data_IF_082284817127
#
_entry.id   IF_082284817127
#
_cell.length_a   1.000
_cell.length_b   1.000
_cell.length_c   1.000
_cell.angle_alpha   90.00
_cell.angle_beta   90.00
_cell.angle_gamma   90.00
#
_symmetry.space_group_name_H-M   'P 1'
#
loop_
_entity.id
_entity.type
_entity.pdbx_description
1 polymer ?
#
# COMPACT_ATOMS: atom_id res chain seq x y z
N UNK A 1 -38.63 11.17 0.49
CA UNK A 1 -37.46 9.80 -0.28
C UNK A 1 -36.57 10.22 -1.44
N UNK A 2 -35.22 11.06 -0.66
CA UNK A 2 -34.43 11.57 -1.73
C UNK A 2 -33.33 10.63 -2.30
N UNK A 3 -33.96 10.63 -3.74
CA UNK A 3 -33.11 9.93 -4.76
C UNK A 3 -31.54 10.74 -4.99
N UNK A 4 -30.64 10.37 -4.07
CA UNK A 4 -29.42 10.48 -4.40
C UNK A 4 -28.79 9.81 -6.03
N UNK A 5 -29.58 10.06 -6.66
CA UNK A 5 -28.52 9.76 -8.27
C UNK A 5 -27.01 10.42 -8.27
N UNK A 6 -26.12 8.99 -8.07
CA UNK A 6 -24.87 9.06 -8.21
C UNK A 6 -24.58 8.92 -9.65
N UNK A 7 -24.17 10.24 -10.42
CA UNK A 7 -23.78 9.91 -12.05
C UNK A 7 -22.79 8.74 -12.18
N UNK A 8 -22.33 7.46 -11.90
CA UNK A 8 -21.87 6.83 -12.56
C UNK A 8 -21.24 7.18 -13.66
N UNK A 9 -19.66 7.56 -13.71
CA UNK A 9 -18.59 8.24 -15.02
C UNK A 9 -18.22 6.22 -15.27
N UNK A 10 -18.90 6.22 -16.34
CA UNK A 10 -18.21 4.67 -16.62
C UNK A 10 -16.67 5.16 -17.67
N UNK A 11 -15.74 5.32 -17.30
CA UNK A 11 -14.62 5.76 -17.88
C UNK A 11 -14.24 4.23 -18.88
N UNK A 12 -14.42 3.60 -20.01
CA UNK A 12 -14.93 2.45 -20.53
C UNK A 12 -13.37 2.74 -21.82
N UNK A 13 -13.22 3.72 -21.94
CA UNK A 13 -11.72 4.29 -23.01
C UNK A 13 -10.83 4.06 -22.38
N UNK A 14 -10.40 3.71 -21.82
CA UNK A 14 -8.25 3.83 -21.38
C UNK A 14 -7.81 4.72 -22.56
N UNK A 15 -8.08 4.74 -23.87
CA UNK A 15 -7.84 5.29 -25.28
C UNK A 15 -8.34 7.05 -25.05
N UNK A 16 -8.96 7.25 -23.99
CA UNK A 16 -9.35 8.15 -23.88
C UNK A 16 -8.54 8.96 -22.36
N UNK A 17 -8.53 8.57 -21.53
CA UNK A 17 -7.73 8.63 -20.61
C UNK A 17 -5.95 8.82 -21.27
N UNK A 18 -5.29 8.17 -21.64
CA UNK A 18 -3.98 7.89 -22.32
C UNK A 18 -4.17 9.39 -23.06
N UNK A 19 -5.18 9.40 -24.37
CA UNK A 19 -4.91 10.65 -25.16
C UNK A 19 -4.75 12.29 -24.61
N UNK A 20 -5.56 12.29 -22.92
CA UNK A 20 -6.04 13.28 -21.85
C UNK A 20 -4.30 13.64 -21.59
N UNK A 21 -4.08 12.42 -21.01
CA UNK A 21 -2.38 11.82 -20.69
C UNK A 21 -1.19 12.94 -21.69
N UNK A 22 -1.66 12.17 -22.65
CA UNK A 22 -0.94 12.77 -24.08
C UNK A 22 -0.90 14.39 -24.29
N UNK A 23 -2.32 14.90 -24.08
CA UNK A 23 -2.26 16.30 -24.37
C UNK A 23 -1.83 17.29 -23.33
N UNK A 24 -2.04 16.44 -22.03
CA UNK A 24 -1.61 17.54 -21.10
C UNK A 24 0.12 17.37 -21.12
N UNK A 25 0.47 16.40 -21.23
CA UNK A 25 1.88 16.09 -21.97
C UNK A 25 2.74 16.63 -22.59
N UNK A 26 2.03 17.25 -23.71
CA UNK A 26 1.53 18.20 -24.94
C UNK A 26 2.26 19.68 -25.13
N UNK A 27 1.61 19.47 -23.46
CA UNK A 27 1.69 21.06 -22.65
C UNK A 27 3.00 21.24 -22.02
N UNK A 28 3.51 20.22 -21.62
CA UNK A 28 4.63 20.22 -21.32
C UNK A 28 5.93 19.46 -22.10
N UNK A 29 6.33 19.72 -23.48
CA UNK A 29 6.90 19.38 -23.89
C UNK A 29 8.18 18.92 -23.08
N UNK A 30 8.02 17.53 -22.99
CA UNK A 30 8.89 16.46 -22.70
C UNK A 30 9.80 16.64 -23.67
N UNK A 31 11.56 16.73 -23.86
CA UNK A 31 12.25 16.77 -24.54
C UNK A 31 12.31 15.36 -25.23
N UNK A 32 11.29 15.59 -26.38
CA UNK A 32 11.49 14.04 -28.20
C UNK A 32 12.99 14.43 -28.25
N UNK A 33 14.13 14.05 -27.61
CA UNK A 33 15.20 14.06 -28.28
C UNK A 33 15.30 12.95 -28.70
N UNK A 34 14.34 11.86 -29.00
CA UNK A 34 14.61 10.56 -29.75
C UNK A 34 15.57 9.74 -28.70
N UNK A 35 16.20 10.42 -27.52
CA UNK A 35 17.09 9.45 -26.87
C UNK A 35 15.83 8.21 -26.16
N UNK A 36 16.68 7.20 -26.18
CA UNK A 36 16.03 6.14 -25.88
C UNK A 36 16.00 5.87 -24.31
N UNK A 37 15.00 6.37 -23.45
CA UNK A 37 15.22 6.29 -21.33
C UNK A 37 16.15 5.02 -21.35
N UNK A 38 16.79 5.21 -20.34
CA UNK A 38 17.89 3.79 -20.28
C UNK A 38 16.72 3.14 -19.30
N UNK A 39 17.77 1.97 -19.63
CA UNK A 39 16.80 0.93 -19.10
C UNK A 39 16.99 0.12 -17.70
N UNK A 40 15.60 0.27 -16.83
CA UNK A 40 16.13 -0.08 -15.65
C UNK A 40 16.70 -1.31 -15.64
N UNK A 41 18.04 -1.24 -14.62
CA UNK A 41 18.61 -2.16 -14.12
C UNK A 41 17.45 -3.80 -13.33
N UNK A 42 17.85 -4.75 -13.73
CA UNK A 42 16.75 -5.73 -13.19
C UNK A 42 17.04 -5.65 -11.69
N UNK A 43 15.49 -5.88 -11.29
CA UNK A 43 15.26 -5.58 -9.71
C UNK A 43 16.46 -6.31 -8.70
N UNK A 44 17.24 -6.88 -9.05
CA UNK A 44 18.53 -7.85 -8.27
C UNK A 44 19.49 -6.74 -8.05
N UNK A 45 19.33 -6.40 -9.26
CA UNK A 45 20.95 -5.25 -8.92
C UNK A 45 20.33 -3.74 -8.47
N UNK A 46 19.17 -3.46 -8.20
CA UNK A 46 18.91 -2.26 -7.40
C UNK A 46 18.96 -2.38 -5.80
N UNK A 47 19.02 -3.67 -5.38
CA UNK A 47 18.99 -4.50 -3.99
C UNK A 47 20.20 -4.34 -3.25
N UNK A 48 20.29 -2.88 -2.45
CA UNK A 48 22.02 -2.98 -1.61
C UNK A 48 22.08 -3.70 -0.94
N UNK A 49 23.83 -4.09 -1.96
CA UNK A 49 24.99 -4.76 -1.04
C UNK A 49 24.24 -5.79 -0.07
N UNK A 50 23.67 -5.82 0.90
CA UNK A 50 23.93 -6.93 2.46
C UNK A 50 22.74 -7.69 1.79
N UNK A 51 21.88 -7.46 0.66
CA UNK A 51 20.61 -8.33 0.24
C UNK A 51 21.02 -8.98 -1.07
N UNK A 52 22.56 -8.78 -1.02
CA UNK A 52 22.91 -9.75 -2.33
C UNK A 52 24.04 -11.15 -1.74
N UNK A 53 24.45 -11.82 -3.07
CA UNK A 53 25.00 -12.92 -2.45
C UNK A 53 24.42 -13.81 -1.79
N UNK A 54 25.45 -14.35 -0.30
CA UNK A 54 25.45 -15.32 0.28
C UNK A 54 24.62 -14.81 1.94
N UNK A 55 24.77 -13.41 2.02
CA UNK A 55 24.31 -12.64 3.36
C UNK A 55 22.89 -12.26 2.92
N UNK A 56 22.46 -11.99 1.88
CA UNK A 56 21.01 -11.89 0.86
C UNK A 56 20.64 -12.73 1.44
N UNK A 57 20.92 -14.40 0.66
CA UNK A 57 19.99 -15.75 0.96
C UNK A 57 19.61 -15.95 2.26
N UNK A 58 20.56 -15.99 3.38
CA UNK A 58 20.37 -16.01 4.70
C UNK A 58 19.32 -15.09 5.17
N UNK A 59 19.56 -13.68 4.88
CA UNK A 59 18.56 -12.51 5.41
C UNK A 59 16.99 -13.26 4.21
N UNK A 60 16.70 -13.23 3.27
CA UNK A 60 15.98 -14.16 2.63
C UNK A 60 15.33 -15.51 3.44
N UNK A 61 15.62 -16.39 3.98
CA UNK A 61 15.58 -17.40 4.50
C UNK A 61 15.01 -17.13 6.10
N UNK A 62 15.71 -16.33 6.23
CA UNK A 62 15.37 -15.80 7.82
C UNK A 62 13.61 -15.15 7.51
N UNK A 63 13.04 -13.96 6.78
CA UNK A 63 12.43 -13.46 6.41
C UNK A 63 10.76 -14.73 6.15
N UNK A 64 11.59 -15.62 5.10
CA UNK A 64 10.57 -16.48 4.77
C UNK A 64 10.43 -17.80 6.13
N UNK A 65 11.22 -18.30 7.16
CA UNK A 65 10.89 -18.34 8.03
C UNK A 65 9.82 -17.99 9.10
N UNK A 66 10.10 -16.42 9.39
CA UNK A 66 9.35 -15.35 10.10
C UNK A 66 7.93 -15.36 9.60
N UNK A 67 7.35 -15.12 8.63
CA UNK A 67 6.63 -15.43 7.64
C UNK A 67 5.57 -16.98 8.08
N UNK A 68 6.40 -17.73 7.99
CA UNK A 68 5.69 -19.32 8.13
C UNK A 68 5.46 -19.01 10.11
N UNK A 69 6.30 -18.76 10.35
CA UNK A 69 6.06 -18.66 11.94
C UNK A 69 4.70 -17.84 12.01
N UNK A 70 4.62 -16.84 11.80
CA UNK A 70 3.72 -15.74 12.10
C UNK A 70 2.12 -16.83 11.64
N UNK A 71 2.49 -17.31 10.26
CA UNK A 71 1.41 -18.03 9.99
C UNK A 71 0.89 -19.10 10.69
N UNK A 72 1.72 -19.77 11.08
CA UNK A 72 1.54 -20.82 12.12
C UNK A 72 0.98 -20.27 13.36
N UNK A 73 1.36 -19.06 13.79
CA UNK A 73 0.66 -18.57 15.11
C UNK A 73 -0.55 -17.89 14.91
N UNK A 74 -0.74 -17.44 14.09
CA UNK A 74 -1.78 -16.25 13.65
C UNK A 74 -3.36 -17.18 12.75
N UNK A 75 -2.84 -18.41 12.64
CA UNK A 75 -4.06 -19.33 11.80
C UNK A 75 -4.78 -18.64 11.28
N UNK A 76 -4.60 -17.84 9.55
CA UNK A 76 -5.55 -17.03 9.09
C UNK A 76 -6.74 -17.87 8.71
N UNK A 77 -8.12 -17.95 8.94
CA UNK A 77 -9.00 -18.31 8.65
C UNK A 77 -9.51 -17.73 7.01
N UNK A 78 -9.01 -18.20 6.19
CA UNK A 78 -9.59 -17.43 4.70
C UNK A 78 -11.45 -17.61 4.91
N UNK A 79 -11.92 -16.20 4.99
CA UNK A 79 -13.17 -16.06 4.67
C UNK A 79 -13.57 -16.99 3.62
N UNK A 80 -15.03 -17.93 4.09
CA UNK A 80 -15.34 -18.65 3.07
C UNK A 80 -15.77 -17.96 1.72
N UNK A 81 -14.82 -18.09 0.75
CA UNK A 81 -15.46 -17.54 -0.60
C UNK A 81 -17.18 -18.02 -1.23
N UNK A 82 -17.67 -16.53 -1.03
CA UNK A 82 -18.84 -16.60 -0.78
C UNK A 82 -19.66 -16.95 -2.52
N UNK A 83 -18.99 -16.53 -3.29
CA UNK A 83 -19.06 -16.45 -4.87
C UNK A 83 -17.81 -15.74 -5.30
N UNK A 84 -17.40 -16.67 -6.33
CA UNK A 84 -16.49 -16.24 -7.40
C UNK A 84 -17.18 -15.36 -8.26
N UNK A 85 -16.82 -13.97 -8.41
CA UNK A 85 -18.14 -13.46 -9.53
C UNK A 85 -16.53 -13.56 -11.13
N UNK A 86 -17.47 -13.46 -12.24
CA UNK A 86 -15.98 -13.61 -13.37
C UNK A 86 -16.13 -11.95 -13.60
N UNK A 87 -14.83 -12.09 -14.17
CA UNK A 87 -14.07 -10.65 -14.37
C UNK A 87 -14.91 -9.70 -15.06
N UNK A 88 -15.94 -9.92 -16.21
CA UNK A 88 -17.11 -9.28 -17.18
C UNK A 88 -17.92 -9.14 -15.75
N UNK A 89 -18.24 -9.45 -15.00
CA UNK A 89 -19.39 -8.94 -13.76
C UNK A 89 -18.65 -8.22 -12.69
N UNK A 90 -17.69 -8.10 -12.73
CA UNK A 90 -17.20 -7.83 -11.35
C UNK A 90 -17.35 -5.82 -11.35
N UNK A 91 -18.31 -5.55 -11.16
CA UNK A 91 -18.37 -3.75 -10.54
C UNK A 91 -17.93 -3.48 -9.67
N UNK A 92 -16.61 -2.76 -9.26
CA UNK A 92 -16.44 -1.82 -8.55
C UNK A 92 -16.72 -0.37 -8.58
N UNK A 93 -17.21 -0.16 -7.12
CA UNK A 93 -17.62 1.66 -7.07
C UNK A 93 -16.38 2.26 -6.14
N UNK A 94 -15.96 3.56 -6.51
CA UNK A 94 -15.16 4.16 -6.11
C UNK A 94 -15.64 5.14 -4.96
N UNK A 95 -15.56 5.14 -3.46
CA UNK A 95 -16.35 5.86 -2.79
C UNK A 95 -14.81 7.18 -2.10
N UNK A 96 -15.09 8.25 -2.28
CA UNK A 96 -14.02 9.68 -2.37
C UNK A 96 -14.49 10.15 -1.04
N UNK A 97 -13.77 10.45 0.31
CA UNK A 97 -14.19 11.15 1.67
C UNK A 97 -12.83 11.76 1.50
N UNK A 98 -13.30 12.72 1.72
CA UNK A 98 -12.41 14.11 2.25
C UNK A 98 -12.28 14.85 3.25
N UNK A 99 -11.34 14.68 4.16
CA UNK A 99 -11.35 15.78 5.44
C UNK A 99 -11.35 16.75 5.47
N UNK A 100 -11.59 18.10 6.15
CA UNK A 100 -12.03 19.46 5.73
C UNK A 100 -10.27 19.68 6.26
N UNK A 101 -9.61 20.80 5.53
CA UNK A 101 -8.03 21.04 6.20
C UNK A 101 -8.17 21.48 7.53
N UNK A 102 -8.91 21.66 8.33
CA UNK A 102 -8.81 21.42 9.66
C UNK A 102 -8.70 20.68 10.23
N UNK A 103 -9.60 19.68 10.15
CA UNK A 103 -9.69 18.34 10.43
C UNK A 103 -8.77 17.76 10.54
N UNK A 104 -7.99 17.27 9.29
CA UNK A 104 -6.54 17.27 8.77
C UNK A 104 -5.34 17.23 9.50
N UNK A 105 -5.05 18.79 9.81
CA UNK A 105 -4.16 19.47 9.93
C UNK A 105 -4.41 18.78 12.07
N UNK A 106 -5.68 19.03 12.46
CA UNK A 106 -5.73 18.32 13.94
C UNK A 106 -5.29 16.81 13.92
N UNK A 107 -5.98 15.82 13.04
CA UNK A 107 -5.39 14.94 12.86
C UNK A 107 -4.04 14.08 12.65
N UNK A 108 -3.44 15.01 12.05
CA UNK A 108 -1.75 14.85 11.62
C UNK A 108 -1.41 15.07 13.12
N UNK A 109 -1.37 16.36 13.50
CA UNK A 109 -0.91 16.76 14.90
C UNK A 109 -1.44 15.87 16.14
N UNK A 110 -2.56 14.85 16.14
CA UNK A 110 -2.64 13.88 17.22
C UNK A 110 -1.80 13.02 16.31
N UNK A 111 -1.77 12.39 15.58
CA UNK A 111 -0.93 11.54 14.76
C UNK A 111 0.68 11.28 15.82
N UNK A 112 1.07 12.54 15.25
CA UNK A 112 2.47 13.36 16.04
C UNK A 112 2.95 13.18 17.76
N UNK A 113 1.78 14.05 18.13
CA UNK A 113 1.52 13.35 19.84
C UNK A 113 1.61 11.83 20.01
N UNK A 114 0.77 11.17 19.24
CA UNK A 114 0.45 9.90 19.31
C UNK A 114 1.60 9.22 19.19
N UNK A 115 3.33 10.03 18.44
CA UNK A 115 3.88 9.21 17.93
C UNK A 115 3.73 8.09 17.09
N UNK A 116 2.65 8.19 16.00
CA UNK A 116 2.18 7.33 15.05
C UNK A 116 2.08 7.99 13.88
N UNK A 117 2.51 7.36 12.59
CA UNK A 117 2.57 7.82 11.61
C UNK A 117 0.83 7.98 10.95
N UNK A 118 0.18 8.84 9.61
CA UNK A 118 -1.44 9.22 9.47
C UNK A 118 -1.68 7.61 9.14
N UNK A 119 -1.01 7.21 8.33
CA UNK A 119 -1.71 5.64 7.81
C UNK A 119 -1.42 4.67 8.86
N UNK A 120 -0.72 4.66 9.86
CA UNK A 120 -0.90 3.85 10.53
C UNK A 120 -2.36 3.88 11.08
N UNK A 121 -2.66 5.11 12.29
CA UNK A 121 -3.81 5.57 12.06
C UNK A 121 -5.13 5.47 11.77
N UNK A 122 -4.82 5.64 10.37
CA UNK A 122 -5.84 5.08 9.59
C UNK A 122 -6.38 3.89 9.45
N UNK A 123 -5.10 2.72 8.95
CA UNK A 123 -5.09 1.42 9.39
C UNK A 123 -5.69 0.71 10.86
N UNK A 124 -5.30 1.47 12.08
CA UNK A 124 -5.94 1.08 13.15
C UNK A 124 -7.49 1.33 13.22
N UNK A 125 -7.71 2.17 12.78
CA UNK A 125 -9.03 3.07 12.82
C UNK A 125 -10.00 1.90 11.55
N UNK A 126 -9.47 1.20 10.39
CA UNK A 126 -10.29 0.44 9.51
C UNK A 126 -10.68 -0.57 10.65
N UNK A 127 -9.12 -1.22 10.60
CA UNK A 127 -9.03 -2.53 11.84
C UNK A 127 -10.19 -2.70 12.47
N UNK A 128 -10.32 -1.85 13.68
CA UNK A 128 -11.68 -1.63 14.71
C UNK A 128 -12.70 -1.60 13.88
N UNK A 129 -12.91 -0.49 12.72
CA UNK A 129 -14.19 -0.76 11.89
C UNK A 129 -14.72 -1.99 11.52
N UNK A 130 -13.70 -2.35 11.08
CA UNK A 130 -14.17 -4.00 10.45
C UNK A 130 -14.33 -5.13 11.87
N UNK A 131 -13.50 -4.92 12.62
CA UNK A 131 -13.76 -6.20 13.54
C UNK A 131 -15.17 -5.83 14.07
N UNK A 132 -15.70 -4.65 14.70
CA UNK A 132 -16.88 -4.13 14.94
C UNK A 132 -17.90 -4.54 14.19
N UNK A 133 -17.82 -4.89 13.03
CA UNK A 133 -19.04 -4.54 11.95
C UNK A 133 -18.48 -6.56 11.40
N UNK A 134 -17.61 -7.24 11.50
CA UNK A 134 -17.69 -8.47 11.83
C UNK A 134 -18.51 -8.75 13.65
N UNK A 135 -18.18 -8.61 14.39
CA UNK A 135 -18.60 -9.06 15.43
C UNK A 135 -19.79 -8.81 15.58
N UNK A 136 -20.93 -7.43 14.86
CA UNK A 136 -22.13 -7.69 15.07
C UNK A 136 -22.70 -8.50 14.05
N UNK A 137 -22.28 -8.98 13.52
CA UNK A 137 -22.85 -10.04 12.58
C UNK A 137 -22.36 -11.67 13.27
N UNK A 138 -21.71 -11.70 14.07
CA UNK A 138 -21.24 -13.31 15.04
C UNK A 138 -22.08 -13.79 15.92
N UNK A 139 -22.27 -14.41 16.12
CA UNK A 139 -22.89 -15.36 16.95
C UNK A 139 -21.91 -15.51 18.34
N UNK A 140 -20.75 -14.95 18.67
CA UNK A 140 -19.98 -14.71 19.40
C UNK A 140 -19.44 -13.60 20.08
N UNK A 141 -20.45 -12.57 21.07
CA UNK A 141 -20.07 -11.06 20.62
C UNK A 141 -18.73 -11.26 21.36
N UNK A 142 -17.62 -9.69 21.29
CA UNK A 142 -16.68 -9.49 22.11
C UNK A 142 -15.10 -10.45 22.18
N UNK A 143 -15.23 -11.65 20.83
CA UNK A 143 -14.12 -12.23 21.05
C UNK A 143 -12.92 -11.66 20.02
N UNK A 144 -11.41 -11.65 20.28
CA UNK A 144 -10.85 -10.86 19.22
C UNK A 144 -10.89 -11.62 17.93
N UNK A 145 -10.60 -10.45 16.96
CA UNK A 145 -11.36 -10.99 15.35
C UNK A 145 -9.77 -11.38 14.83
N UNK A 146 -9.90 -12.09 14.51
CA UNK A 146 -7.79 -12.04 13.26
C UNK A 146 -8.12 -11.12 11.74
N UNK A 147 -7.36 -9.87 11.60
CA UNK A 147 -7.74 -9.29 10.49
C UNK A 147 -6.26 -9.10 10.00
N UNK A 148 -6.19 -9.35 8.90
CA UNK A 148 -4.86 -9.03 7.90
C UNK A 148 -5.09 -7.75 7.18
N UNK A 149 -4.13 -7.05 7.18
CA UNK A 149 -3.81 -5.71 5.94
C UNK A 149 -2.44 -5.88 5.35
N UNK A 150 -2.53 -5.15 4.16
CA UNK A 150 -1.74 -5.22 3.13
C UNK A 150 -1.69 -3.07 2.83
N UNK A 151 0.06 -2.99 3.28
CA UNK A 151 0.55 -1.66 3.06
C UNK A 151 1.47 -1.28 2.02
N UNK A 152 0.96 -0.92 1.01
CA UNK A 152 2.18 -0.58 0.32
C UNK A 152 3.36 0.13 0.71
N UNK A 153 4.59 0.02 0.45
CA UNK A 153 5.46 0.96 0.92
C UNK A 153 6.48 1.42 -0.24
N UNK A 154 7.05 2.53 -0.44
CA UNK A 154 7.99 2.75 -1.40
C UNK A 154 9.61 2.63 -0.94
N UNK A 155 9.97 1.63 -2.07
CA UNK A 155 10.91 1.24 -2.17
C UNK A 155 11.91 1.96 -2.56
N UNK A 156 12.28 3.37 -3.58
CA UNK A 156 12.69 4.16 -3.78
C UNK A 156 14.17 4.33 -3.00
N UNK A 157 13.90 4.79 -1.69
CA UNK A 157 14.83 4.68 -0.13
C UNK A 157 15.80 3.96 -0.25
N UNK A 158 15.10 2.49 -0.42
CA UNK A 158 16.11 1.91 -0.09
C UNK A 158 16.33 0.76 -1.31
N UNK A 159 16.25 1.27 -2.58
CA UNK A 159 17.11 0.85 -3.55
C UNK A 159 17.95 1.41 -4.15
N UNK A 160 19.31 1.14 -4.51
CA UNK A 160 20.60 1.50 -4.64
C UNK A 160 20.49 1.37 -6.74
N UNK A 161 20.78 2.49 -7.30
CA UNK A 161 21.44 2.69 -8.32
C UNK A 161 22.77 1.78 -8.89
N UNK A 162 23.16 0.98 -9.31
CA UNK A 162 24.24 0.42 -9.38
C UNK A 162 25.46 1.58 -10.00
N UNK A 163 26.10 1.42 -9.28
CA UNK A 163 27.16 3.12 -9.68
C UNK A 163 27.97 2.60 -11.20
N UNK A 164 27.71 2.09 -11.86
CA UNK A 164 28.06 1.30 -13.47
C UNK A 164 27.49 1.97 -14.29
N UNK A 165 26.15 2.88 -14.31
CA UNK A 165 25.50 3.30 -15.02
C UNK A 165 26.17 4.95 -14.42
N UNK A 166 26.63 5.31 -14.96
CA UNK A 166 27.92 6.56 -15.71
C UNK A 166 28.72 6.98 -14.42
N UNK A 167 29.71 7.06 -14.71
CA UNK A 167 30.83 7.94 -14.07
C UNK A 167 30.89 9.58 -13.73
N UNK A 168 29.66 10.01 -14.26
CA UNK A 168 29.38 11.23 -14.20
C UNK A 168 27.95 11.24 -13.53
N UNK A 169 27.25 10.59 -12.74
CA UNK A 169 26.59 10.68 -11.66
C UNK A 169 26.68 9.83 -10.41
N UNK A 170 28.05 10.30 -9.87
CA UNK A 170 27.75 9.90 -8.09
C UNK A 170 26.23 9.30 -7.76
N UNK A 171 26.56 7.85 -7.26
CA UNK A 171 25.98 7.66 -6.30
C UNK A 171 24.04 7.99 -6.83
N UNK A 172 23.99 8.13 -8.06
CA UNK A 172 22.20 8.25 -8.45
C UNK A 172 21.56 7.44 -7.06
N UNK A 173 20.49 8.10 -6.49
CA UNK A 173 19.51 7.68 -5.90
C UNK A 173 18.29 7.99 -6.91
N UNK A 174 17.90 6.64 -7.41
CA UNK A 174 16.42 6.90 -7.83
C UNK A 174 15.36 7.81 -7.69
N UNK A 175 15.56 9.01 -8.51
CA UNK A 175 14.25 9.93 -8.38
C UNK A 175 13.14 9.79 -8.44
N UNK A 176 12.42 10.86 -7.95
CA UNK A 176 10.94 10.80 -7.91
C UNK A 176 10.15 10.74 -9.38
N UNK A 177 11.21 11.01 -10.23
CA UNK A 177 10.65 11.48 -11.43
C UNK A 177 10.60 9.69 -12.35
N UNK A 178 11.55 8.98 -11.82
CA UNK A 178 11.55 7.61 -12.57
C UNK A 178 10.35 6.86 -12.40
N UNK A 179 9.77 6.50 -13.87
CA UNK A 179 8.21 6.13 -13.70
C UNK A 179 8.32 4.46 -13.72
N UNK A 180 8.71 3.94 -12.58
CA UNK A 180 8.83 2.61 -12.10
C UNK A 180 8.04 1.93 -10.83
N UNK A 181 7.49 0.83 -10.66
CA UNK A 181 6.45 0.11 -9.49
C UNK A 181 7.51 -0.37 -8.83
N UNK A 182 8.08 1.09 -7.72
CA UNK A 182 9.27 0.79 -7.20
C UNK A 182 8.36 0.58 -5.33
N UNK A 183 7.57 -0.65 -5.29
CA UNK A 183 6.88 -0.56 -4.09
C UNK A 183 7.23 -1.80 -3.46
N UNK A 184 6.95 -2.40 -2.17
CA UNK A 184 6.52 -3.82 -1.50
C UNK A 184 5.28 -4.04 -0.97
N UNK A 185 4.50 -4.64 -0.86
CA UNK A 185 3.40 -4.37 0.02
C UNK A 185 3.89 -5.72 1.30
N UNK A 186 3.58 -5.13 2.36
CA UNK A 186 3.72 -5.44 3.67
C UNK A 186 2.51 -6.35 4.35
N UNK A 187 2.37 -7.56 4.54
CA UNK A 187 2.02 -7.77 5.16
C UNK A 187 1.42 -8.16 6.41
N UNK A 188 0.33 -8.09 6.96
CA UNK A 188 0.32 -8.14 8.46
C UNK A 188 -0.96 -8.51 9.33
N UNK A 189 -1.17 -9.26 10.07
CA UNK A 189 -2.57 -10.07 10.80
C UNK A 189 -1.67 -9.84 12.31
N UNK A 190 -3.18 -9.14 12.89
CA UNK A 190 -3.26 -8.51 14.26
C UNK A 190 -4.88 -9.25 14.44
N UNK A 191 -4.70 -9.66 15.63
CA UNK A 191 -5.94 -9.77 16.49
C UNK A 191 -6.49 -8.90 17.24
N UNK A 192 -7.81 -8.22 16.46
CA UNK A 192 -8.33 -6.94 17.41
C UNK A 192 -9.69 -7.13 17.74
N UNK A 193 -9.40 -6.74 19.30
CA UNK A 193 -10.77 -6.34 19.71
C UNK A 193 -11.49 -5.18 19.58
N UNK A 194 -12.60 -5.38 19.46
CA UNK A 194 -13.48 -4.41 19.07
C UNK A 194 -13.84 -3.32 19.80
N UNK A 195 -13.57 -3.67 21.27
CA UNK A 195 -13.12 -2.44 22.21
C UNK A 195 -11.45 -1.70 22.59
N UNK A 196 -10.78 -2.51 21.47
CA UNK A 196 -9.06 -2.00 21.66
C UNK A 196 -9.26 -0.23 21.10
N UNK A 197 -8.49 0.72 22.09
CA UNK A 197 -8.35 1.46 21.95
C UNK A 197 -7.08 1.97 20.80
N UNK A 198 -7.87 2.76 19.99
CA UNK A 198 -7.14 2.93 18.52
C UNK A 198 -5.56 3.50 18.46
N UNK A 199 -5.15 4.15 19.70
CA UNK A 199 -3.94 4.88 19.85
C UNK A 199 -3.28 3.57 20.18
N UNK A 200 -3.74 2.64 20.71
CA UNK A 200 -3.20 1.59 20.96
C UNK A 200 -2.37 0.41 19.64
N UNK A 201 -3.71 -0.17 19.20
CA UNK A 201 -3.52 -0.77 18.02
C UNK A 201 -2.39 0.17 17.06
N UNK A 202 -2.68 1.83 16.69
CA UNK A 202 -1.96 2.10 16.24
C UNK A 202 -0.44 1.88 16.47
N UNK A 203 0.05 2.04 17.71
CA UNK A 203 1.66 2.11 18.51
C UNK A 203 1.59 0.50 18.37
N UNK A 204 0.63 -0.55 18.22
CA UNK A 204 1.10 -1.78 18.32
C UNK A 204 1.46 -2.00 16.52
N UNK A 205 0.82 -1.44 15.85
CA UNK A 205 0.89 -1.41 14.06
C UNK A 205 2.48 -0.96 13.64
N UNK A 206 2.77 0.04 14.61
CA UNK A 206 4.34 0.93 14.01
C UNK A 206 5.01 0.05 14.56
N UNK A 207 5.32 -0.89 15.24
CA UNK A 207 6.28 -1.79 15.80
C UNK A 207 6.52 -2.64 14.97
#
# INVERSE_FOLDING_TARGET
>A
MNNFFIRQATINDHSEIVSICHRLLHRYSLPDDGTPQPIFPPAEQLLPNRFCGLSGRLTGFHLLGQLLLNRLRLKPDHLPVKRCIPVADRKTGLIRRTLSPQLSQRFVQRCYEEGVTTNVAIMAAMLIATSRSIQKSSSIPHQPVTLSTQLAVNLRRYLALPSALDSTLGAAKIQEQELAPLFSILVHAYAVNAQSRIWNLAREIKR
#
